data_IF_111096719891
#
_entry.id   IF_111096719891
#
_cell.length_a   1.000
_cell.length_b   1.000
_cell.length_c   1.000
_cell.angle_alpha   90.00
_cell.angle_beta   90.00
_cell.angle_gamma   90.00
#
_symmetry.space_group_name_H-M   'P 1'
#
loop_
_entity.id
_entity.type
_entity.pdbx_description
1 polymer ?
#
# COMPACT_ATOMS: atom_id res chain seq x y z
N UNK A 1 16.52 1.54 -1.43
CA UNK A 1 15.79 1.01 -0.65
C UNK A 1 14.77 1.20 0.17
N UNK A 2 13.76 0.31 0.55
CA UNK A 2 13.27 0.33 1.16
C UNK A 2 13.33 0.70 2.81
N UNK A 3 13.05 1.76 3.34
CA UNK A 3 13.16 1.88 4.94
C UNK A 3 12.07 0.75 5.85
N UNK A 4 13.06 0.58 7.08
CA UNK A 4 12.70 -0.08 7.59
C UNK A 4 11.44 0.13 8.57
N UNK A 5 11.15 1.18 8.77
CA UNK A 5 10.29 1.80 10.05
C UNK A 5 9.38 1.54 8.21
N UNK A 6 9.08 2.37 7.58
CA UNK A 6 7.80 2.12 6.51
C UNK A 6 7.54 0.52 6.18
N UNK A 7 8.88 -0.07 5.34
CA UNK A 7 8.43 -1.58 5.25
C UNK A 7 7.57 -2.32 6.59
N UNK A 8 7.88 -2.04 8.15
CA UNK A 8 6.84 -2.45 9.17
C UNK A 8 6.06 -2.25 9.32
N UNK A 9 5.49 -1.13 8.87
CA UNK A 9 4.00 -0.06 8.74
C UNK A 9 3.37 -0.85 7.85
N UNK A 10 4.13 -1.18 6.50
CA UNK A 10 3.23 -1.29 5.39
C UNK A 10 3.01 -3.04 5.36
N UNK A 11 4.42 -3.25 4.71
CA UNK A 11 4.55 -4.69 4.27
C UNK A 11 4.06 -5.10 4.98
N UNK A 12 4.87 -5.36 6.06
CA UNK A 12 4.90 -6.31 6.74
C UNK A 12 3.91 -6.49 7.86
N UNK A 13 2.69 -5.61 8.15
CA UNK A 13 1.59 -5.67 7.99
C UNK A 13 0.43 -5.88 6.65
N UNK A 14 0.66 -4.94 6.13
CA UNK A 14 -0.67 -5.04 4.66
C UNK A 14 -0.43 -5.32 4.10
N UNK A 15 1.14 -5.89 3.07
CA UNK A 15 0.99 -6.28 2.14
C UNK A 15 0.72 -7.85 2.16
N UNK A 16 0.15 -9.11 1.74
CA UNK A 16 0.04 -10.13 1.49
C UNK A 16 1.17 -10.90 0.54
N UNK A 17 1.95 -9.87 -0.42
CA UNK A 17 3.27 -9.94 -0.91
C UNK A 17 4.59 -10.12 -0.69
N UNK A 18 4.47 -9.91 0.87
CA UNK A 18 5.76 -9.43 1.38
C UNK A 18 6.68 -10.72 1.36
N UNK A 19 8.05 -10.37 1.09
CA UNK A 19 9.07 -11.52 1.19
C UNK A 19 10.09 -10.94 1.70
N UNK A 20 10.98 -11.40 2.77
CA UNK A 20 12.26 -10.73 3.31
C UNK A 20 12.89 -10.86 2.03
N UNK A 21 13.88 -9.76 2.28
CA UNK A 21 15.11 -9.75 1.52
C UNK A 21 14.80 -9.24 0.47
N UNK A 22 13.27 -8.61 0.02
CA UNK A 22 13.22 -8.11 -1.49
C UNK A 22 12.94 -6.92 -1.43
N UNK A 23 13.60 -5.77 -0.41
CA UNK A 23 13.55 -4.46 0.03
C UNK A 23 14.17 -3.57 -0.68
N UNK A 24 14.61 -4.03 -2.31
CA UNK A 24 14.74 -3.16 -2.88
C UNK A 24 13.86 -3.09 -4.29
N UNK A 25 12.79 -3.64 -4.15
CA UNK A 25 10.99 -3.86 -4.98
C UNK A 25 10.87 -2.76 -4.01
N UNK A 26 10.08 -1.36 -4.80
CA UNK A 26 9.17 -0.90 -4.20
C UNK A 26 7.99 -0.55 -5.26
N UNK A 27 7.07 -1.01 -4.46
CA UNK A 27 5.61 -1.02 -4.89
C UNK A 27 5.30 0.40 -4.73
N UNK A 28 4.25 0.97 -5.61
CA UNK A 28 4.14 2.51 -6.15
C UNK A 28 3.32 2.92 -4.96
N UNK A 29 2.41 2.59 -4.21
CA UNK A 29 1.75 2.58 -2.84
C UNK A 29 2.73 2.88 -2.00
N UNK A 30 3.74 1.82 -1.55
CA UNK A 30 4.66 2.39 -0.31
C UNK A 30 5.75 3.23 -0.92
N UNK A 31 6.20 3.45 -2.25
CA UNK A 31 6.57 5.00 -2.40
C UNK A 31 6.25 6.08 -2.13
N UNK A 32 4.53 5.96 -2.82
CA UNK A 32 3.83 7.56 -2.25
C UNK A 32 3.72 7.81 -1.13
N UNK A 33 3.34 6.35 -0.07
CA UNK A 33 2.85 6.65 1.40
C UNK A 33 4.16 7.05 1.88
N UNK A 34 5.89 6.50 1.72
CA UNK A 34 6.79 6.93 1.94
C UNK A 34 7.18 8.39 1.84
N UNK A 35 6.61 9.12 0.83
CA UNK A 35 7.34 10.33 0.06
C UNK A 35 6.97 11.42 0.49
N UNK A 36 5.45 11.39 0.79
CA UNK A 36 4.66 11.86 1.46
C UNK A 36 4.34 12.21 2.78
N UNK A 37 4.01 11.56 3.09
CA UNK A 37 3.38 10.63 4.57
C UNK A 37 4.53 10.52 5.90
N UNK A 38 4.95 11.10 7.26
CA UNK A 38 5.97 10.66 7.78
C UNK A 38 5.71 9.48 8.53
N UNK A 39 6.35 8.40 8.96
CA UNK A 39 6.39 6.80 9.37
C UNK A 39 5.29 7.00 10.78
N UNK A 40 5.56 8.49 11.78
CA UNK A 40 4.58 9.06 13.00
C UNK A 40 3.48 9.11 12.06
N UNK A 41 2.66 10.03 10.84
CA UNK A 41 1.47 10.14 10.67
C UNK A 41 1.17 9.03 10.38
N UNK A 42 2.12 8.05 9.70
CA UNK A 42 1.20 6.55 9.31
C UNK A 42 0.69 5.72 10.01
N UNK A 43 1.65 5.66 11.30
CA UNK A 43 1.16 5.12 12.25
C UNK A 43 0.22 5.62 12.86
N UNK A 44 0.00 6.90 12.82
CA UNK A 44 -1.63 7.35 13.54
C UNK A 44 -2.31 7.40 12.65
N UNK A 45 -2.75 7.55 11.26
CA UNK A 45 -3.36 6.95 10.28
C UNK A 45 -3.77 6.09 10.51
N UNK A 46 -3.26 4.83 10.54
CA UNK A 46 -3.36 3.32 11.04
C UNK A 46 -4.53 3.00 11.98
N UNK A 47 -3.76 3.70 13.35
CA UNK A 47 -4.43 3.68 14.40
C UNK A 47 -5.67 4.44 14.53
N UNK A 48 -6.00 5.49 14.32
CA UNK A 48 -7.25 6.68 14.11
C UNK A 48 -8.25 6.05 13.50
N UNK A 49 -7.89 5.63 12.44
CA UNK A 49 -8.87 4.91 11.05
C UNK A 49 -8.97 3.11 11.44
N UNK A 50 -8.27 2.65 12.58
CA UNK A 50 -8.51 1.51 12.41
C UNK A 50 -8.45 0.23 11.52
N UNK A 51 -7.03 0.88 10.84
CA UNK A 51 -6.76 -0.07 9.50
C UNK A 51 -5.96 -1.51 9.68
N UNK A 52 -6.37 -2.32 9.17
CA UNK A 52 -6.09 -3.89 9.46
C UNK A 52 -6.08 -4.75 8.48
N UNK A 53 -5.75 -6.00 7.77
CA UNK A 53 -5.47 -6.19 6.60
C UNK A 53 -6.61 -7.04 5.55
N UNK A 54 -7.79 -7.17 6.63
CA UNK A 54 -8.73 -7.80 6.20
C UNK A 54 -9.28 -6.92 5.44
N UNK A 55 -10.11 -5.68 5.30
CA UNK A 55 -10.91 -4.85 4.97
C UNK A 55 -11.09 -5.11 3.50
N UNK A 56 -11.90 -4.72 2.54
CA UNK A 56 -11.96 -4.76 1.52
C UNK A 56 -11.18 -3.48 0.82
N UNK A 57 -10.64 -3.78 -0.55
CA UNK A 57 -10.16 -2.38 -1.25
C UNK A 57 -11.05 -1.53 -1.49
N UNK A 58 -11.01 -0.41 -1.81
CA UNK A 58 -12.09 0.55 -2.44
C UNK A 58 -11.32 0.22 -3.68
N UNK A 59 -12.65 0.33 -4.56
CA UNK A 59 -12.20 0.04 -6.68
C UNK A 59 -11.90 1.44 -6.73
N UNK A 60 -11.30 1.74 -7.99
CA UNK A 60 -11.17 2.80 -8.81
C UNK A 60 -10.47 4.00 -8.26
N UNK A 61 -9.06 3.30 -7.69
CA UNK A 61 -8.21 4.15 -7.15
C UNK A 61 -6.52 4.10 -8.15
N UNK A 62 -6.59 3.67 -9.84
CA UNK A 62 -5.82 3.28 -10.69
C UNK A 62 -4.91 4.37 -11.09
N UNK A 63 -5.47 6.18 -10.38
CA UNK A 63 -3.97 6.69 -10.18
C UNK A 63 -3.15 6.35 -9.56
N UNK A 64 -3.22 5.02 -8.75
CA UNK A 64 -1.99 4.67 -7.50
C UNK A 64 -1.13 3.86 -7.98
N UNK A 65 -1.84 3.07 -9.15
CA UNK A 65 -1.19 1.96 -9.94
C UNK A 65 -0.21 2.65 -10.91
N UNK A 66 -1.08 3.08 -11.65
CA UNK A 66 -0.75 4.33 -12.82
C UNK A 66 0.81 4.71 -12.72
N UNK A 67 1.28 5.06 -11.25
CA UNK A 67 2.52 5.90 -10.77
C UNK A 67 3.21 4.47 -10.38
N UNK A 68 3.51 3.23 -10.47
CA UNK A 68 3.97 2.21 -10.24
C UNK A 68 4.99 1.22 -11.18
N UNK A 69 6.29 1.44 -10.68
CA UNK A 69 7.33 0.86 -11.49
C UNK A 69 6.76 -0.35 -11.81
N UNK A 70 6.10 -1.33 -10.90
CA UNK A 70 5.81 -2.61 -10.74
C UNK A 70 4.54 -3.16 -11.81
N UNK A 71 4.07 -1.84 -12.26
CA UNK A 71 2.60 -2.03 -13.11
C UNK A 71 2.82 -3.64 -14.07
N UNK A 72 3.42 -3.33 -15.03
CA UNK A 72 3.51 -4.12 -16.56
C UNK A 72 4.08 -5.67 -15.74
N UNK A 73 5.10 -5.66 -15.55
CA UNK A 73 5.93 -6.80 -15.00
C UNK A 73 6.34 -7.53 -13.50
N UNK A 74 5.59 -7.09 -12.66
CA UNK A 74 5.44 -7.54 -11.46
C UNK A 74 4.20 -7.44 -10.41
N UNK A 75 2.81 -7.21 -11.11
CA UNK A 75 1.69 -6.53 -10.10
C UNK A 75 0.98 -7.84 -10.86
N UNK A 76 0.19 -8.50 -10.15
CA UNK A 76 -0.87 -9.66 -10.09
C UNK A 76 -2.29 -8.83 -9.91
N UNK A 77 -2.19 -8.02 -8.97
CA UNK A 77 -3.44 -7.15 -8.79
C UNK A 77 -3.40 -6.01 -10.19
N UNK A 78 -2.77 -5.50 -10.62
CA UNK A 78 -2.80 -4.98 -11.93
C UNK A 78 -3.47 -5.58 -13.12
N UNK A 79 -2.78 -6.89 -13.39
CA UNK A 79 -3.04 -7.99 -14.30
C UNK A 79 -4.36 -8.11 -14.32
N UNK A 80 -4.49 -8.50 -12.75
CA UNK A 80 -6.02 -8.80 -12.62
C UNK A 80 -6.61 -8.52 -11.23
N UNK A 81 -7.38 -7.83 -10.93
CA UNK A 81 -8.29 -7.08 -10.58
C UNK A 81 -8.78 -7.66 -9.20
N UNK A 82 -8.98 -8.96 -9.51
CA UNK A 82 -9.72 -9.87 -8.79
C UNK A 82 -9.02 -10.38 -7.48
N UNK A 83 -7.36 -9.80 -7.79
CA UNK A 83 -6.58 -10.31 -6.66
C UNK A 83 -6.57 -9.43 -5.60
N UNK A 84 -5.63 -9.62 -4.45
CA UNK A 84 -5.53 -8.69 -3.48
C UNK A 84 -4.51 -7.58 -3.98
N UNK A 85 -4.42 -6.05 -3.30
CA UNK A 85 -3.67 -4.51 -3.99
C UNK A 85 -2.76 -5.08 -3.11
N UNK A 86 -1.75 -4.15 -3.40
CA UNK A 86 -0.36 -4.12 -2.43
C UNK A 86 -0.32 -3.56 -1.52
N UNK A 87 -0.10 -3.82 -0.09
CA UNK A 87 -0.22 -2.70 1.11
C UNK A 87 -0.48 -1.35 1.01
N UNK A 88 0.58 -0.62 0.40
CA UNK A 88 -0.13 0.97 0.32
C UNK A 88 -0.63 1.03 -0.47
N UNK A 89 -1.48 -0.05 -1.24
CA UNK A 89 -2.90 0.55 -2.19
C UNK A 89 -4.18 0.59 -0.83
N UNK A 90 -3.83 -0.63 -0.07
CA UNK A 90 -4.80 -0.83 0.64
C UNK A 90 -5.10 0.01 1.72
N UNK A 91 -3.75 0.35 2.09
CA UNK A 91 -3.72 1.52 3.45
C UNK A 91 -4.61 2.99 2.67
N UNK A 92 -3.68 3.67 1.30
CA UNK A 92 -3.99 4.84 0.53
C UNK A 92 -5.87 4.56 0.16
N UNK A 93 -6.18 3.07 0.04
CA UNK A 93 -7.63 2.83 -0.34
C UNK A 93 -8.66 3.24 0.60
N UNK A 94 -8.42 3.02 1.78
CA UNK A 94 -8.94 2.66 2.95
C UNK A 94 -9.14 4.28 3.32
N UNK A 95 -8.04 4.59 3.79
CA UNK A 95 -8.01 6.57 3.87
C UNK A 95 -8.53 7.22 3.02
N UNK A 96 -9.08 7.12 1.50
CA UNK A 96 -9.71 7.83 0.81
C UNK A 96 -11.28 7.20 1.41
N UNK A 97 -11.46 5.98 1.07
CA UNK A 97 -12.94 4.96 1.38
C UNK A 97 -13.57 5.92 3.40
N UNK A 98 -12.70 6.03 4.19
CA UNK A 98 -12.89 6.89 5.36
C UNK A 98 -12.91 8.36 5.12
N UNK A 99 -12.17 9.29 4.10
CA UNK A 99 -12.23 10.76 3.96
C UNK A 99 -13.33 10.95 2.96
N UNK A 100 -13.60 10.61 2.09
CA UNK A 100 -14.70 10.88 0.71
C UNK A 100 -15.92 9.73 0.86
N UNK A 101 -17.42 9.98 0.39
CA UNK A 101 -17.87 10.66 -0.83
C UNK A 101 -18.46 9.49 -1.51
#
# INVERSE_FOLDING_TARGET
>A
MKEEVYTSIICKKFCNYYKPNKETEFCGGYFYLQKYITSRELDGIIKIFHLNNESEATKGLSFICDKCDFREDGCDFFVNQSHIPCGGYLIISRLLGYLNF
#
